data_IF_592521192189
#
_entry.id   IF_592521192189
#
_cell.length_a   1.000
_cell.length_b   1.000
_cell.length_c   1.000
_cell.angle_alpha   90.00
_cell.angle_beta   90.00
_cell.angle_gamma   90.00
#
_symmetry.space_group_name_H-M   'P 1'
#
loop_
_entity.id
_entity.type
_entity.pdbx_description
1 polymer ?
#
# COMPACT_ATOMS: atom_id res chain seq x y z
N UNK A 1 1.30 -1.95 -16.88
CA UNK A 1 1.15 -0.49 -16.08
C UNK A 1 1.60 -0.77 -14.85
N UNK A 2 2.79 0.19 -14.19
CA UNK A 2 3.18 0.19 -13.02
C UNK A 2 2.26 0.09 -11.61
N UNK A 3 2.67 -0.98 -11.21
CA UNK A 3 2.04 -1.52 -10.44
C UNK A 3 2.07 -0.62 -8.91
N UNK A 4 1.09 -0.34 -8.26
CA UNK A 4 1.11 0.84 -7.15
C UNK A 4 1.50 0.11 -5.94
N UNK A 5 2.23 0.36 -5.17
CA UNK A 5 2.75 -0.80 -3.74
C UNK A 5 1.45 -0.55 -2.82
N UNK A 6 0.26 0.35 -3.19
CA UNK A 6 -1.06 0.59 -2.74
C UNK A 6 -2.41 0.10 -3.49
N UNK A 7 -2.14 -0.68 -4.18
CA UNK A 7 -2.91 -1.56 -4.91
C UNK A 7 -3.81 -2.83 -3.82
N UNK A 8 -4.75 -3.02 -4.23
CA UNK A 8 -5.51 -4.16 -2.99
C UNK A 8 -4.59 -5.48 -3.03
N UNK A 9 -4.32 -6.01 -2.01
CA UNK A 9 -3.64 -7.27 -1.52
C UNK A 9 -4.42 -8.39 -2.29
N UNK A 10 -3.67 -8.80 -3.66
CA UNK A 10 -4.40 -9.98 -4.63
C UNK A 10 -4.39 -11.52 -3.43
N UNK A 11 -5.31 -12.28 -4.28
CA UNK A 11 -5.31 -13.75 -3.40
C UNK A 11 -4.26 -14.49 -3.15
N UNK A 12 -2.91 -14.39 -4.68
CA UNK A 12 -1.73 -15.10 -4.74
C UNK A 12 -0.58 -14.44 -3.50
N UNK A 13 -0.82 -13.40 -2.93
CA UNK A 13 0.02 -12.39 -1.83
C UNK A 13 -0.38 -13.86 -0.71
N UNK A 14 1.31 -13.55 -0.29
CA UNK A 14 1.47 -14.30 0.81
C UNK A 14 2.06 -13.41 1.99
N UNK A 15 1.09 -13.91 3.08
CA UNK A 15 1.10 -12.90 4.38
C UNK A 15 2.61 -13.82 5.04
N UNK A 16 2.91 -12.39 5.15
CA UNK A 16 4.79 -12.55 5.89
C UNK A 16 4.80 -12.45 7.18
N UNK A 17 3.87 -11.23 7.88
CA UNK A 17 3.72 -10.87 9.65
C UNK A 17 2.81 -9.75 9.96
N UNK A 18 3.05 -9.39 10.77
CA UNK A 18 1.98 -8.39 11.82
C UNK A 18 3.36 -7.64 11.89
N UNK A 19 2.58 -5.90 12.14
CA UNK A 19 3.74 -4.71 12.32
C UNK A 19 2.74 -3.84 13.51
N UNK A 20 3.39 -3.72 14.41
CA UNK A 20 2.74 -2.98 15.37
C UNK A 20 3.23 -1.71 15.03
N UNK A 21 2.49 -0.54 14.76
CA UNK A 21 2.43 0.77 15.00
C UNK A 21 1.92 1.94 15.94
N UNK A 22 2.61 2.96 16.53
CA UNK A 22 2.51 3.13 17.83
C UNK A 22 2.93 2.77 18.84
N UNK A 23 2.17 2.93 20.23
CA UNK A 23 2.79 2.70 21.39
C UNK A 23 1.14 2.81 22.47
N UNK A 24 1.52 2.17 23.31
CA UNK A 24 0.18 2.14 24.59
C UNK A 24 -1.44 1.88 24.22
N UNK A 25 -2.28 2.73 24.00
CA UNK A 25 -3.89 2.52 23.73
C UNK A 25 -3.68 3.29 22.24
N UNK A 26 -2.66 3.61 21.75
CA UNK A 26 -2.72 4.28 20.54
C UNK A 26 -1.65 3.82 19.67
N UNK A 27 -2.37 2.19 19.24
CA UNK A 27 -1.40 1.41 18.02
C UNK A 27 -2.35 0.66 16.73
N UNK A 28 -1.77 0.38 16.10
CA UNK A 28 -2.33 -0.13 14.70
C UNK A 28 -1.58 -1.50 14.65
N UNK A 29 -2.26 -2.06 14.43
CA UNK A 29 -1.88 -3.30 13.65
C UNK A 29 -2.08 -3.59 12.36
N UNK A 30 -0.61 -3.61 11.51
CA UNK A 30 -0.95 -3.90 10.31
C UNK A 30 -0.16 -4.92 9.72
N UNK A 31 -0.70 -5.94 9.02
CA UNK A 31 -0.39 -7.01 8.11
C UNK A 31 -0.40 -6.67 6.85
N UNK A 32 1.52 -7.18 6.99
CA UNK A 32 2.17 -7.34 5.63
C UNK A 32 2.07 -8.32 4.59
N UNK A 33 1.77 -7.93 3.28
CA UNK A 33 1.58 -9.36 2.50
C UNK A 33 3.07 -9.22 1.44
N UNK A 34 3.02 -10.48 1.07
CA UNK A 34 4.39 -10.42 -0.22
C UNK A 34 3.63 -10.41 -1.84
N UNK A 35 3.66 -9.60 -2.43
CA UNK A 35 3.50 -9.89 -3.87
C UNK A 35 4.79 -10.10 -4.94
N UNK A 36 4.72 -11.08 -5.73
CA UNK A 36 5.10 -11.75 -6.37
C UNK A 36 4.65 -11.21 -8.14
N UNK A 37 5.21 -10.16 -8.89
CA UNK A 37 4.83 -9.53 -9.84
C UNK A 37 5.87 -9.65 -10.91
N UNK A 38 5.72 -10.80 -11.92
CA UNK A 38 6.84 -10.72 -12.50
C UNK A 38 8.12 -10.59 -12.87
N UNK A 39 8.76 -9.80 -12.76
CA UNK A 39 10.32 -8.88 -12.46
C UNK A 39 10.19 -8.07 -11.07
N UNK A 40 9.30 -7.99 -10.54
CA UNK A 40 9.07 -7.35 -9.38
C UNK A 40 8.87 -7.97 -8.33
N UNK A 41 8.76 -7.34 -6.83
CA UNK A 41 8.76 -7.91 -5.36
C UNK A 41 8.03 -6.68 -4.70
N UNK A 42 6.60 -7.18 -3.99
CA UNK A 42 6.23 -5.56 -3.88
C UNK A 42 5.45 -5.89 -2.25
N UNK A 43 6.20 -5.41 -1.35
CA UNK A 43 5.18 -6.01 0.11
C UNK A 43 4.32 -4.66 0.46
N UNK A 44 3.07 -5.19 0.46
CA UNK A 44 1.98 -4.07 0.75
C UNK A 44 1.52 -4.24 2.52
N UNK A 45 1.56 -3.47 3.29
CA UNK A 45 1.21 -3.14 4.81
C UNK A 45 -0.14 -2.87 5.30
N UNK A 46 -1.57 -3.83 5.58
CA UNK A 46 -3.04 -2.81 5.19
C UNK A 46 -3.45 -3.20 6.69
N UNK A 47 -4.21 -2.49 7.22
CA UNK A 47 -4.66 -2.38 8.95
C UNK A 47 -5.37 -4.05 8.71
N UNK A 48 -5.16 -4.24 10.45
CA UNK A 48 -5.97 -5.75 10.42
C UNK A 48 -7.18 -5.18 10.81
N UNK A 49 -8.07 -4.10 11.23
CA UNK A 49 -9.06 -3.73 11.86
C UNK A 49 -10.21 -4.01 10.77
N UNK A 50 -9.53 -4.68 9.85
CA UNK A 50 -11.14 -4.83 9.06
C UNK A 50 -11.54 -4.09 7.45
N UNK A 51 -10.67 -3.22 7.96
CA UNK A 51 -10.80 -1.97 7.05
C UNK A 51 -10.14 -1.90 5.63
N UNK A 52 -9.02 -2.85 6.35
CA UNK A 52 -7.84 -2.66 5.57
C UNK A 52 -7.11 -1.55 4.46
N UNK A 53 -6.75 -0.91 5.22
CA UNK A 53 -6.79 0.94 5.49
C UNK A 53 -4.95 0.76 4.75
N UNK A 54 -4.76 1.16 3.52
CA UNK A 54 -3.22 0.90 3.42
C UNK A 54 -2.18 1.99 4.20
N UNK A 55 -0.77 1.41 4.59
CA UNK A 55 0.00 1.82 5.92
C UNK A 55 0.86 2.30 4.93
N UNK A 56 1.71 0.97 4.35
CA UNK A 56 2.81 1.03 3.49
C UNK A 56 3.32 -0.09 2.46
N UNK A 57 3.49 0.73 1.62
CA UNK A 57 3.88 -0.21 0.12
C UNK A 57 5.75 -0.15 -0.03
N UNK A 58 5.84 -0.96 -0.55
CA UNK A 58 7.46 -1.09 -1.11
C UNK A 58 7.65 -2.14 -2.18
N UNK A 59 7.85 -1.14 -3.25
CA UNK A 59 8.45 -2.30 -4.60
C UNK A 59 9.54 -1.90 -5.26
N UNK A 60 10.15 -3.33 -5.13
CA UNK A 60 11.67 -3.62 -5.86
C UNK A 60 11.39 -4.09 -7.19
N UNK A 61 12.03 -3.36 -8.27
CA UNK A 61 12.08 -4.31 -9.83
C UNK A 61 13.58 -4.67 -9.55
N UNK A 62 13.94 -5.66 -10.06
CA UNK A 62 15.24 -6.25 -10.13
C UNK A 62 15.90 -6.22 -11.73
N UNK A 63 15.29 -5.82 -12.46
CA UNK A 63 15.78 -5.38 -13.81
C UNK A 63 14.94 -4.25 -14.52
N UNK A 64 15.44 -2.53 -14.47
CA UNK A 64 16.51 -2.30 -13.59
C UNK A 64 16.23 -2.40 -12.46
N UNK A 65 17.30 -2.47 -11.48
CA UNK A 65 17.48 -2.30 -10.13
C UNK A 65 16.82 -1.10 -9.54
N UNK A 66 15.30 -0.82 -8.90
CA UNK A 66 14.71 0.27 -9.05
C UNK A 66 14.31 -0.06 -7.65
N UNK A 67 13.78 0.51 -6.52
CA UNK A 67 13.03 0.34 -5.22
C UNK A 67 12.27 1.72 -5.19
N UNK A 68 11.40 1.79 -4.82
CA UNK A 68 10.22 2.38 -4.84
C UNK A 68 9.45 2.05 -3.02
N UNK A 69 9.28 3.35 -2.86
CA UNK A 69 8.23 3.19 -1.25
C UNK A 69 7.42 4.01 -1.03
N UNK A 70 6.14 4.14 -0.44
CA UNK A 70 5.09 4.76 -0.64
C UNK A 70 4.21 5.00 0.94
N UNK A 71 4.21 5.77 1.68
CA UNK A 71 3.45 5.12 3.13
C UNK A 71 2.24 6.43 2.94
N UNK A 72 0.94 5.86 3.80
CA UNK A 72 0.08 6.66 3.79
C UNK A 72 -0.69 7.40 4.31
N UNK A 73 -0.88 8.44 5.08
CA UNK A 73 -1.10 9.18 6.19
C UNK A 73 -2.86 10.03 5.73
N UNK A 74 -3.54 10.29 6.72
CA UNK A 74 -4.76 10.87 6.54
C UNK A 74 -5.73 10.61 5.62
N UNK A 75 -5.63 9.52 5.92
CA UNK A 75 -6.72 8.48 4.68
C UNK A 75 -8.43 8.72 4.98
N UNK A 76 -8.65 8.69 3.71
CA UNK A 76 -10.15 9.17 3.98
C UNK A 76 -10.95 8.22 2.74
N UNK A 77 -11.86 7.50 3.58
CA UNK A 77 -12.70 6.33 2.03
C UNK A 77 -13.77 6.62 1.70
N UNK A 78 -13.06 8.15 0.64
CA UNK A 78 -14.09 8.79 -0.47
C UNK A 78 -12.97 9.50 -0.98
N UNK A 79 -13.47 9.89 -2.33
CA UNK A 79 -13.29 10.86 -3.00
C UNK A 79 -14.02 12.23 -2.82
N UNK A 80 -13.28 13.53 -2.38
CA UNK A 80 -13.76 14.20 -1.42
C UNK A 80 -14.42 15.04 -2.65
N UNK A 81 -13.45 15.30 -3.72
CA UNK A 81 -13.79 16.35 -4.47
C UNK A 81 -13.84 15.66 -6.09
N UNK A 82 -14.13 15.60 -6.89
CA UNK A 82 -14.78 14.81 -8.04
C UNK A 82 -13.60 15.40 -9.25
N UNK A 83 -13.63 17.01 -9.08
CA UNK A 83 -13.35 17.76 -9.74
C UNK A 83 -11.69 17.77 -10.10
N UNK A 84 -10.63 17.56 -9.08
CA UNK A 84 -9.49 17.18 -8.92
C UNK A 84 -8.99 16.11 -10.23
N UNK A 85 -10.18 15.64 -10.86
CA UNK A 85 -9.70 14.37 -11.92
C UNK A 85 -9.85 15.41 -13.21
N UNK A 86 -10.19 16.00 -13.73
CA UNK A 86 -10.68 17.16 -14.46
C UNK A 86 -9.24 18.13 -14.73
N UNK A 87 -8.60 17.76 -15.83
CA UNK A 87 -7.66 18.25 -16.51
C UNK A 87 -8.10 19.75 -16.98
N UNK A 88 -7.07 21.04 -16.06
CA UNK A 88 -7.51 21.99 -16.43
C UNK A 88 -7.48 22.40 -17.76
N UNK A 89 -8.43 23.22 -18.51
CA UNK A 89 -8.16 24.14 -19.76
C UNK A 89 -7.03 24.91 -19.72
N UNK A 90 -6.23 25.37 -20.77
CA UNK A 90 -4.82 25.85 -20.74
C UNK A 90 -5.25 27.53 -21.01
#
# INVERSE_FOLDING_TARGET
MPIHPLTCIPDTATYIRSVTYGYGDKQIIGDTWLVKIDQAVSYSTVSRDGLCVPLTGHTFLQNPAVATAITTTDFVPKIIDPAIFNIPDE
#
